data_IF_131542421751
#
_entry.id   IF_131542421751
#
_cell.length_a   1.000
_cell.length_b   1.000
_cell.length_c   1.000
_cell.angle_alpha   90.00
_cell.angle_beta   90.00
_cell.angle_gamma   90.00
#
_symmetry.space_group_name_H-M   'P 1'
#
loop_
_entity.id
_entity.type
_entity.pdbx_description
1 polymer ?
#
# COMPACT_ATOMS: atom_id res chain seq x y z
N UNK A 1 3.59 -76.43 -32.33
CA UNK A 1 4.86 -76.71 -31.03
C UNK A 1 5.52 -75.29 -30.90
N UNK A 2 4.77 -75.24 -29.41
CA UNK A 2 5.52 -75.75 -28.20
C UNK A 2 6.52 -74.72 -27.72
N UNK A 3 5.95 -74.05 -26.98
CA UNK A 3 6.19 -74.01 -25.38
C UNK A 3 7.70 -73.53 -25.02
N UNK A 4 8.35 -72.32 -24.23
CA UNK A 4 7.43 -71.94 -22.72
C UNK A 4 8.67 -70.74 -22.38
N UNK A 5 7.86 -69.48 -21.80
CA UNK A 5 8.18 -69.69 -20.10
C UNK A 5 9.69 -69.25 -19.73
N UNK A 6 9.92 -68.24 -19.22
CA UNK A 6 9.36 -67.49 -18.00
C UNK A 6 9.99 -67.53 -16.56
N UNK A 7 9.82 -67.02 -15.60
CA UNK A 7 9.52 -65.51 -15.33
C UNK A 7 10.20 -65.08 -14.09
N UNK A 8 10.27 -63.67 -13.81
CA UNK A 8 10.00 -62.43 -12.67
C UNK A 8 10.39 -63.28 -11.07
N UNK A 9 11.16 -61.49 -11.06
CA UNK A 9 10.53 -61.00 -9.61
C UNK A 9 10.55 -61.36 -8.57
N UNK A 10 11.42 -60.12 -7.36
CA UNK A 10 10.78 -59.84 -6.23
C UNK A 10 11.85 -60.33 -4.71
N UNK A 11 12.74 -58.97 -4.12
CA UNK A 11 11.99 -58.32 -3.01
C UNK A 11 11.70 -58.89 -1.68
N UNK A 12 12.66 -57.41 -1.01
CA UNK A 12 12.30 -57.24 0.60
C UNK A 12 13.23 -58.63 1.48
N UNK A 13 13.58 -58.32 3.00
CA UNK A 13 13.89 -57.02 3.54
C UNK A 13 13.98 -57.73 4.86
N UNK A 14 14.95 -57.24 6.21
CA UNK A 14 14.83 -57.07 7.25
C UNK A 14 16.12 -57.67 8.23
N UNK A 15 16.98 -56.33 9.25
CA UNK A 15 17.35 -56.48 10.07
C UNK A 15 17.27 -57.55 11.32
N UNK A 16 17.66 -57.52 11.93
CA UNK A 16 19.34 -56.94 12.95
C UNK A 16 19.92 -57.27 14.04
N UNK A 17 20.50 -56.75 14.76
CA UNK A 17 21.35 -57.25 15.92
C UNK A 17 22.43 -57.75 16.26
N UNK A 18 24.00 -57.45 16.56
CA UNK A 18 24.70 -57.78 17.74
C UNK A 18 26.20 -57.92 17.82
N UNK A 19 26.82 -56.86 18.84
CA UNK A 19 26.70 -56.59 20.46
C UNK A 19 27.89 -58.24 20.71
N UNK A 20 29.19 -57.52 20.46
CA UNK A 20 29.77 -57.13 21.97
C UNK A 20 31.60 -57.67 21.76
N UNK A 21 31.93 -56.39 22.62
CA UNK A 21 33.45 -55.95 23.36
C UNK A 21 34.12 -56.76 22.74
N UNK A 22 35.62 -56.01 22.80
CA UNK A 22 36.68 -56.14 24.16
C UNK A 22 37.55 -54.92 23.84
N UNK A 23 37.43 -54.12 24.89
CA UNK A 23 39.15 -53.12 25.26
C UNK A 23 39.93 -54.42 25.45
N UNK A 24 41.15 -54.14 26.53
CA UNK A 24 41.52 -52.40 26.73
C UNK A 24 43.15 -51.94 27.23
N UNK A 25 43.19 -51.24 27.50
CA UNK A 25 44.60 -50.37 28.51
C UNK A 25 45.78 -50.70 27.97
N UNK A 26 46.36 -49.48 27.81
CA UNK A 26 46.59 -48.28 28.97
C UNK A 26 47.72 -47.36 28.55
N UNK A 27 47.74 -45.99 28.57
CA UNK A 27 48.49 -45.56 29.55
C UNK A 27 49.64 -44.64 28.77
N UNK A 28 49.90 -43.34 29.45
CA UNK A 28 49.53 -42.54 30.58
C UNK A 28 50.38 -41.14 29.67
N UNK A 29 49.82 -39.97 30.21
CA UNK A 29 50.25 -38.62 30.69
C UNK A 29 51.38 -38.30 30.91
N UNK A 30 51.44 -37.08 31.60
CA UNK A 30 51.21 -35.80 31.36
C UNK A 30 52.20 -34.37 31.15
N UNK A 31 51.63 -33.37 30.63
CA UNK A 31 52.79 -31.96 30.89
C UNK A 31 51.60 -30.91 30.95
N UNK A 32 51.38 -29.98 32.01
CA UNK A 32 50.90 -28.72 31.68
C UNK A 32 52.50 -28.00 31.90
N UNK A 33 52.71 -26.66 31.23
CA UNK A 33 52.90 -25.19 31.40
C UNK A 33 52.45 -24.21 31.69
N UNK A 34 52.21 -23.35 32.71
CA UNK A 34 51.84 -22.52 32.96
C UNK A 34 53.57 -21.01 33.35
N UNK A 35 53.18 -20.09 32.40
CA UNK A 35 54.58 -19.51 32.38
C UNK A 35 53.41 -18.08 33.15
N UNK A 36 54.43 -17.54 34.67
CA UNK A 36 53.99 -16.26 35.02
C UNK A 36 54.71 -15.15 34.81
N UNK A 37 53.68 -14.03 34.96
CA UNK A 37 54.31 -12.26 35.08
C UNK A 37 55.83 -12.16 35.30
N UNK A 38 56.08 -10.93 34.71
CA UNK A 38 57.02 -9.92 35.08
C UNK A 38 56.30 -8.35 35.02
N UNK A 39 56.39 -7.76 35.65
CA UNK A 39 56.07 -6.60 36.06
C UNK A 39 57.56 -5.87 36.00
N UNK A 40 57.72 -4.45 35.65
CA UNK A 40 58.94 -4.00 36.06
C UNK A 40 59.06 -2.51 34.53
N UNK A 41 58.37 -1.37 35.27
CA UNK A 41 59.08 -0.48 35.78
C UNK A 41 60.43 -0.04 35.71
N UNK A 42 60.21 0.97 34.21
CA UNK A 42 61.29 2.52 34.74
C UNK A 42 60.69 3.60 34.43
N UNK A 43 60.68 4.82 35.72
CA UNK A 43 60.44 5.80 35.83
C UNK A 43 61.42 6.50 35.67
N UNK A 44 60.97 8.19 35.13
CA UNK A 44 62.36 9.02 35.70
C UNK A 44 63.29 9.64 34.03
N UNK A 45 62.45 10.92 33.74
CA UNK A 45 62.16 12.35 34.26
C UNK A 45 61.32 13.40 33.78
N UNK A 46 60.09 13.91 33.73
CA UNK A 46 60.16 14.91 34.51
C UNK A 46 60.62 16.31 33.70
N UNK A 47 59.88 17.40 33.05
CA UNK A 47 59.55 18.26 33.26
C UNK A 47 58.11 18.68 32.80
N UNK A 48 57.02 18.73 33.98
CA UNK A 48 56.91 20.17 34.79
C UNK A 48 55.90 20.87 33.69
N UNK A 49 54.87 20.76 33.54
CA UNK A 49 53.44 21.48 34.40
C UNK A 49 53.16 22.96 33.64
N UNK A 50 51.46 23.45 34.13
CA UNK A 50 51.05 24.03 32.96
C UNK A 50 51.13 25.71 33.14
N UNK A 51 50.10 26.25 31.65
CA UNK A 51 49.57 27.30 31.96
C UNK A 51 48.39 27.51 31.55
N UNK A 52 47.06 28.20 31.78
CA UNK A 52 46.42 28.02 31.72
C UNK A 52 44.77 28.67 30.56
N UNK A 53 44.02 28.82 30.77
CA UNK A 53 42.59 29.20 30.62
C UNK A 53 42.17 30.36 29.15
N UNK A 54 41.39 29.74 28.40
CA UNK A 54 40.60 31.47 27.96
C UNK A 54 39.70 30.47 26.85
N UNK A 55 38.43 31.05 27.18
CA UNK A 55 37.31 31.21 26.66
C UNK A 55 36.80 32.63 27.36
N UNK A 56 35.32 33.32 26.86
CA UNK A 56 35.13 33.09 25.34
C UNK A 56 34.83 34.70 24.78
N UNK A 57 35.58 35.72 23.41
CA UNK A 57 34.91 36.59 23.41
C UNK A 57 33.77 36.66 22.75
N UNK A 58 32.78 37.81 23.93
CA UNK A 58 31.54 38.27 23.48
C UNK A 58 31.42 39.32 22.35
N UNK A 59 29.93 38.96 21.38
CA UNK A 59 30.07 39.50 20.29
C UNK A 59 28.80 40.32 20.91
N UNK A 60 29.32 41.60 20.82
CA UNK A 60 27.86 42.64 20.92
C UNK A 60 26.56 42.44 19.77
N UNK A 61 25.51 43.08 20.61
CA UNK A 61 24.27 43.29 19.87
C UNK A 61 24.31 44.40 18.92
N UNK A 62 23.56 44.67 17.70
CA UNK A 62 23.84 45.72 16.93
C UNK A 62 22.33 46.32 17.77
N UNK A 63 22.03 47.46 17.44
CA UNK A 63 20.88 48.21 17.86
C UNK A 63 19.71 47.92 17.74
N UNK A 64 18.44 47.96 17.96
CA UNK A 64 17.41 47.87 17.07
C UNK A 64 16.75 49.08 16.77
N UNK A 65 16.30 48.93 15.21
CA UNK A 65 15.71 49.80 14.93
C UNK A 65 14.36 50.33 15.43
N UNK A 66 13.70 51.67 16.00
CA UNK A 66 12.59 52.05 16.13
C UNK A 66 12.00 52.68 14.99
N UNK A 67 10.69 51.63 14.70
CA UNK A 67 9.86 52.12 13.42
C UNK A 67 8.80 53.30 14.48
N UNK A 68 9.04 54.89 14.17
CA UNK A 68 8.16 55.58 14.59
C UNK A 68 6.68 55.98 13.65
N UNK A 69 5.67 55.58 14.43
CA UNK A 69 4.31 55.70 13.38
C UNK A 69 4.32 57.62 13.92
N UNK A 70 3.62 58.17 12.38
CA UNK A 70 3.12 59.80 12.07
C UNK A 70 1.77 59.06 12.05
N UNK A 71 0.86 59.48 13.11
CA UNK A 71 -0.05 60.56 13.05
C UNK A 71 -0.44 61.45 12.41
N UNK A 72 -1.84 62.08 11.46
CA UNK A 72 -2.14 63.46 11.45
C UNK A 72 -2.56 63.45 9.62
N UNK A 73 -4.02 64.02 9.56
CA UNK A 73 -4.51 65.08 8.83
C UNK A 73 -4.52 64.94 7.34
N UNK A 74 -5.56 64.47 6.72
CA UNK A 74 -6.77 65.16 6.04
C UNK A 74 -6.41 65.58 4.78
N UNK A 75 -7.66 65.17 4.21
CA UNK A 75 -7.51 66.05 2.53
C UNK A 75 -8.77 65.53 1.65
N UNK A 76 -9.74 65.22 0.90
CA UNK A 76 -10.08 64.86 0.01
C UNK A 76 -9.56 65.89 -1.25
N UNK A 77 -9.51 65.49 -2.41
CA UNK A 77 -10.59 65.81 -3.59
C UNK A 77 -10.49 64.76 -4.37
N UNK A 78 -11.79 64.38 -4.99
CA UNK A 78 -12.56 64.92 -6.06
C UNK A 78 -12.52 64.22 -7.60
N UNK A 79 -13.13 63.09 -8.49
CA UNK A 79 -13.28 63.16 -9.34
C UNK A 79 -12.44 63.38 -10.68
N UNK A 80 -11.97 62.27 -11.25
CA UNK A 80 -12.50 61.76 -12.54
C UNK A 80 -11.87 61.63 -13.84
N UNK A 81 -12.02 60.96 -14.90
CA UNK A 81 -11.34 60.97 -15.82
C UNK A 81 -10.00 60.97 -16.77
N UNK A 82 -9.74 59.63 -17.90
CA UNK A 82 -8.62 59.59 -18.73
C UNK A 82 -8.33 58.05 -18.49
N UNK A 83 -9.09 57.53 -19.53
CA UNK A 83 -8.71 56.78 -20.73
C UNK A 83 -7.61 56.42 -21.16
N UNK A 84 -7.27 55.52 -21.52
CA UNK A 84 -6.39 54.46 -22.46
C UNK A 84 -5.22 54.34 -22.63
N UNK A 85 -4.45 53.29 -22.50
CA UNK A 85 -3.65 52.50 -23.97
C UNK A 85 -1.75 52.69 -23.47
N UNK A 86 -1.29 51.65 -23.19
CA UNK A 86 0.15 51.68 -23.64
C UNK A 86 0.08 50.43 -24.19
N UNK A 87 0.91 50.05 -24.98
CA UNK A 87 1.26 49.02 -26.49
C UNK A 87 1.99 48.08 -25.85
N UNK A 88 1.42 46.49 -26.04
CA UNK A 88 2.64 44.99 -25.61
C UNK A 88 3.36 44.87 -27.03
N UNK A 89 4.45 44.66 -26.91
CA UNK A 89 5.26 44.34 -27.22
C UNK A 89 5.65 42.72 -27.58
N UNK A 90 5.10 41.93 -28.75
CA UNK A 90 5.39 40.76 -29.01
C UNK A 90 6.62 40.19 -29.38
N UNK A 91 7.81 39.35 -29.04
CA UNK A 91 8.79 38.72 -30.02
C UNK A 91 8.22 37.35 -30.11
N UNK A 92 8.79 37.18 -31.24
CA UNK A 92 8.40 35.69 -32.23
C UNK A 92 10.13 34.92 -31.92
N UNK A 93 9.58 33.42 -31.76
CA UNK A 93 10.94 32.88 -31.89
C UNK A 93 10.26 31.46 -32.56
N UNK A 94 11.00 31.53 -34.11
CA UNK A 94 10.80 30.25 -34.95
C UNK A 94 11.29 29.07 -34.58
N UNK A 95 10.44 28.19 -34.97
CA UNK A 95 11.11 26.54 -35.39
C UNK A 95 10.70 26.32 -36.28
N UNK A 96 12.13 25.68 -36.94
CA UNK A 96 11.57 25.16 -38.91
C UNK A 96 11.05 23.79 -38.43
N UNK A 97 10.46 23.51 -39.57
CA UNK A 97 9.88 21.94 -39.75
C UNK A 97 11.20 21.44 -40.60
N UNK A 98 11.08 20.36 -41.01
CA UNK A 98 11.53 19.66 -42.21
C UNK A 98 10.60 18.78 -42.77
N UNK A 99 10.75 18.30 -44.23
CA UNK A 99 9.96 18.31 -45.16
C UNK A 99 9.61 16.70 -45.40
N UNK A 100 8.36 16.39 -45.90
CA UNK A 100 8.20 14.93 -46.88
C UNK A 100 8.69 14.89 -48.44
N UNK A 101 8.50 14.23 -49.12
CA UNK A 101 7.50 13.14 -49.42
C UNK A 101 8.53 12.25 -50.23
N UNK A 102 8.14 10.94 -50.24
CA UNK A 102 7.41 10.18 -51.85
C UNK A 102 8.06 8.97 -51.71
N UNK A 103 7.19 7.97 -52.01
CA UNK A 103 7.34 6.67 -52.87
C UNK A 103 7.01 5.23 -52.27
N UNK A 104 6.63 4.68 -52.56
CA UNK A 104 6.28 2.86 -52.55
C UNK A 104 5.14 2.10 -51.99
N UNK A 105 3.84 2.21 -53.79
CA UNK A 105 3.25 1.74 -53.46
C UNK A 105 3.18 0.12 -54.24
N UNK A 106 2.88 -0.87 -53.12
CA UNK A 106 3.05 -2.26 -53.85
C UNK A 106 2.08 -3.35 -52.95
N UNK A 107 0.41 -3.82 -54.53
CA UNK A 107 -0.41 -3.72 -53.62
C UNK A 107 -0.25 -5.44 -54.42
N UNK A 108 -1.01 -6.31 -53.70
CA UNK A 108 -1.74 -7.59 -54.00
C UNK A 108 -1.21 -9.17 -53.44
N UNK A 109 -2.29 -10.25 -53.41
CA UNK A 109 -3.68 -10.23 -53.13
C UNK A 109 -4.04 -11.37 -51.92
N UNK A 110 -5.32 -10.91 -51.74
CA UNK A 110 -6.39 -12.05 -52.02
C UNK A 110 -5.77 -13.32 -51.05
N UNK A 111 -7.17 -13.51 -50.04
CA UNK A 111 -7.57 -15.03 -49.40
C UNK A 111 -9.39 -14.60 -49.28
N UNK A 112 -10.44 -15.52 -49.84
CA UNK A 112 -11.42 -15.38 -50.21
C UNK A 112 -11.71 -15.81 -48.68
N UNK A 113 -13.13 -15.86 -47.97
CA UNK A 113 -13.42 -16.67 -46.97
C UNK A 113 -14.73 -18.07 -48.00
N UNK A 114 -14.65 -18.72 -47.79
CA UNK A 114 -15.23 -20.39 -47.96
C UNK A 114 -16.73 -20.42 -47.36
N UNK A 115 -17.97 -20.14 -48.23
CA UNK A 115 -18.86 -21.11 -47.32
C UNK A 115 -18.88 -22.28 -47.60
N UNK A 116 -19.42 -22.67 -46.59
CA UNK A 116 -20.48 -24.41 -46.88
C UNK A 116 -21.35 -25.04 -45.91
N UNK A 117 -22.84 -24.00 -45.74
CA UNK A 117 -23.91 -24.98 -45.12
C UNK A 117 -24.18 -26.24 -45.64
N UNK A 118 -25.10 -27.00 -45.38
CA UNK A 118 -26.56 -26.49 -44.26
C UNK A 118 -26.98 -27.82 -43.47
N UNK A 119 -27.78 -27.74 -41.67
CA UNK A 119 -27.91 -29.11 -41.83
C UNK A 119 -28.54 -28.31 -40.67
N UNK A 120 -30.58 -28.34 -41.31
CA UNK A 120 -31.77 -28.78 -40.69
C UNK A 120 -32.12 -29.00 -39.19
N UNK A 121 -32.62 -28.05 -38.80
CA UNK A 121 -34.24 -28.11 -38.31
C UNK A 121 -34.69 -28.91 -36.81
N UNK A 122 -35.41 -28.16 -36.46
CA UNK A 122 -36.15 -29.24 -35.25
C UNK A 122 -36.83 -27.75 -34.72
N UNK A 123 -37.85 -27.10 -35.00
CA UNK A 123 -38.86 -26.38 -34.33
C UNK A 123 -39.32 -27.12 -33.09
N UNK A 124 -39.70 -26.70 -31.75
CA UNK A 124 -41.06 -26.67 -30.86
C UNK A 124 -41.46 -26.02 -30.45
N UNK A 125 -42.18 -25.18 -30.33
CA UNK A 125 -42.75 -23.94 -29.35
C UNK A 125 -43.76 -24.90 -28.31
N UNK A 126 -43.97 -23.51 -27.24
CA UNK A 126 -44.22 -24.10 -25.69
C UNK A 126 -45.29 -24.07 -25.58
N UNK A 127 -45.45 -24.79 -24.07
CA UNK A 127 -47.21 -24.70 -23.22
C UNK A 127 -47.47 -25.77 -22.86
N UNK A 128 -48.28 -25.82 -21.68
CA UNK A 128 -48.63 -25.17 -20.65
C UNK A 128 -48.21 -26.31 -19.71
N UNK A 129 -48.57 -26.12 -18.05
CA UNK A 129 -48.99 -26.22 -16.81
C UNK A 129 -49.53 -27.42 -16.14
N UNK A 130 -49.79 -28.49 -14.94
CA UNK A 130 -50.95 -28.15 -14.07
C UNK A 130 -50.94 -27.99 -12.79
N UNK A 131 -52.36 -27.59 -12.23
CA UNK A 131 -52.71 -27.11 -10.77
C UNK A 131 -53.07 -28.37 -10.05
N UNK A 132 -53.16 -27.77 -8.78
CA UNK A 132 -53.80 -28.56 -7.55
C UNK A 132 -52.90 -29.54 -6.70
N UNK A 133 -52.75 -29.59 -5.50
CA UNK A 133 -54.26 -29.69 -3.88
C UNK A 133 -53.85 -28.88 -3.24
N UNK A 134 -54.17 -27.91 -2.52
CA UNK A 134 -54.48 -27.75 -1.04
C UNK A 134 -55.27 -29.01 -0.34
N UNK A 135 -54.74 -29.23 0.99
CA UNK A 135 -55.85 -29.03 2.21
C UNK A 135 -55.76 -28.20 2.78
N UNK A 136 -56.98 -28.02 3.61
CA UNK A 136 -57.68 -26.82 4.51
C UNK A 136 -57.81 -27.36 5.85
N UNK A 137 -57.15 -26.13 6.72
CA UNK A 137 -57.64 -25.98 7.89
C UNK A 137 -58.67 -27.36 9.25
N UNK A 138 -58.70 -27.38 9.99
CA UNK A 138 -58.75 -27.52 11.06
C UNK A 138 -59.08 -26.49 12.48
N UNK A 139 -59.46 -25.97 12.59
CA UNK A 139 -59.62 -24.31 13.97
C UNK A 139 -59.99 -25.42 15.15
N UNK A 140 -59.13 -24.97 16.23
CA UNK A 140 -59.68 -24.91 17.56
C UNK A 140 -59.17 -23.72 18.38
N UNK A 141 -60.15 -23.07 19.14
CA UNK A 141 -59.99 -21.94 19.42
C UNK A 141 -59.64 -21.64 21.75
N UNK A 142 -58.47 -20.99 22.06
CA UNK A 142 -58.29 -19.93 22.63
C UNK A 142 -58.90 -20.74 24.23
N UNK A 143 -58.45 -19.96 25.30
CA UNK A 143 -57.27 -18.29 25.66
C UNK A 143 -56.70 -18.38 26.23
N UNK A 144 -55.46 -17.02 26.61
CA UNK A 144 -55.04 -16.59 27.72
C UNK A 144 -54.05 -16.34 27.94
N UNK A 145 -53.61 -15.13 27.91
CA UNK A 145 -52.14 -14.26 29.03
C UNK A 145 -50.75 -13.58 28.11
N UNK A 146 -51.17 -12.41 28.29
CA UNK A 146 -50.31 -11.55 28.39
C UNK A 146 -48.79 -11.99 28.32
N UNK A 147 -48.05 -11.46 27.57
CA UNK A 147 -46.27 -11.46 27.78
C UNK A 147 -45.49 -10.81 26.33
N UNK A 148 -45.94 -9.60 26.48
CA UNK A 148 -44.68 -8.41 24.85
C UNK A 148 -43.40 -8.92 25.33
N UNK A 149 -43.12 -9.60 24.15
CA UNK A 149 -41.73 -9.59 24.04
C UNK A 149 -41.54 -9.55 22.44
N UNK A 150 -41.23 -8.12 21.93
CA UNK A 150 -40.47 -8.12 20.91
C UNK A 150 -39.91 -8.49 20.05
N UNK A 151 -40.09 -10.08 18.84
CA UNK A 151 -39.38 -10.59 18.16
C UNK A 151 -38.41 -9.78 17.89
N UNK A 152 -37.47 -10.24 18.17
CA UNK A 152 -35.86 -9.72 16.95
C UNK A 152 -35.72 -10.44 15.81
N UNK A 153 -35.71 -9.29 14.83
CA UNK A 153 -36.04 -10.09 13.31
C UNK A 153 -34.75 -11.38 13.09
N UNK A 154 -35.35 -12.03 12.46
CA UNK A 154 -34.00 -13.18 12.01
C UNK A 154 -32.85 -12.66 11.80
N UNK A 155 -31.72 -12.78 12.63
CA UNK A 155 -30.41 -12.65 11.88
C UNK A 155 -30.40 -13.52 11.15
N UNK A 156 -29.84 -12.68 9.54
CA UNK A 156 -29.72 -13.39 8.30
C UNK A 156 -28.50 -14.01 8.25
N UNK A 157 -28.98 -15.29 7.45
CA UNK A 157 -27.46 -16.43 7.42
C UNK A 157 -26.20 -15.56 7.63
N UNK A 158 -25.64 -16.15 8.40
CA UNK A 158 -24.10 -15.44 8.85
C UNK A 158 -23.27 -16.04 7.13
N UNK A 159 -22.90 -14.84 6.82
CA UNK A 159 -21.70 -14.39 6.37
C UNK A 159 -20.66 -15.68 7.24
N UNK A 160 -19.75 -16.04 6.49
CA UNK A 160 -18.57 -16.48 7.44
C UNK A 160 -17.94 -15.30 8.39
N UNK A 161 -17.50 -15.67 9.50
CA UNK A 161 -17.27 -14.29 9.92
C UNK A 161 -15.79 -13.73 9.59
N UNK A 162 -16.04 -12.08 8.79
CA UNK A 162 -14.98 -11.98 8.04
C UNK A 162 -14.00 -10.95 9.27
N UNK A 163 -12.66 -11.75 9.33
CA UNK A 163 -11.67 -11.05 10.66
C UNK A 163 -11.73 -9.88 9.89
N UNK A 164 -12.01 -8.69 10.31
CA UNK A 164 -10.95 -7.10 9.98
C UNK A 164 -9.69 -7.29 10.23
N UNK A 165 -8.61 -6.64 9.82
CA UNK A 165 -7.14 -6.85 9.29
C UNK A 165 -6.69 -5.19 9.84
N UNK A 166 -7.92 -3.92 9.90
CA UNK A 166 -7.74 -3.02 10.60
C UNK A 166 -9.35 -2.72 10.98
N UNK A 167 -9.47 -2.22 11.91
CA UNK A 167 -10.47 -1.75 12.48
C UNK A 167 -10.34 0.02 12.99
N UNK A 168 -10.88 0.89 13.30
CA UNK A 168 -10.92 2.14 13.97
C UNK A 168 -12.52 2.33 14.13
N UNK A 169 -12.50 2.95 15.40
CA UNK A 169 -13.55 3.23 16.16
C UNK A 169 -13.63 4.85 16.74
N UNK A 170 -14.29 5.45 15.98
CA UNK A 170 -14.29 6.67 16.97
C UNK A 170 -13.43 7.44 16.77
N UNK A 171 -12.13 7.15 15.88
CA UNK A 171 -10.64 7.72 15.95
C UNK A 171 -10.80 9.44 15.75
N UNK A 172 -9.69 9.85 16.73
CA UNK A 172 -9.99 11.74 16.90
C UNK A 172 -8.49 11.84 16.60
N UNK A 173 -8.63 13.00 15.22
CA UNK A 173 -7.41 13.43 15.48
C UNK A 173 -7.17 14.75 15.53
N UNK A 174 -6.41 15.84 15.82
CA UNK A 174 -6.48 17.44 16.05
C UNK A 174 -4.89 17.75 15.85
N UNK A 175 -4.51 18.65 14.63
CA UNK A 175 -3.28 18.88 14.59
C UNK A 175 -2.77 20.35 16.13
N UNK A 176 -1.57 20.79 16.14
CA UNK A 176 -1.12 22.13 16.66
C UNK A 176 -1.60 23.09 16.32
N UNK A 177 -2.14 23.18 15.08
CA UNK A 177 -2.23 24.00 14.59
C UNK A 177 -3.85 24.17 14.13
N UNK A 178 -4.60 23.62 14.85
CA UNK A 178 -6.29 23.83 15.28
C UNK A 178 -6.59 23.00 14.29
N UNK A 179 -6.21 22.46 13.18
CA UNK A 179 -7.05 21.64 12.39
C UNK A 179 -7.40 20.25 12.77
N UNK A 180 -8.65 19.81 12.10
CA UNK A 180 -9.13 18.42 12.60
C UNK A 180 -9.04 17.62 11.44
N UNK A 181 -8.06 16.58 11.96
CA UNK A 181 -7.91 15.55 10.38
C UNK A 181 -8.89 14.45 10.60
N UNK A 182 -8.90 13.89 11.94
CA UNK A 182 -10.09 13.01 12.02
C UNK A 182 -11.24 12.96 12.96
N UNK A 183 -12.47 12.96 12.52
CA UNK A 183 -13.51 13.79 13.60
C UNK A 183 -14.45 12.35 13.86
N UNK A 184 -13.68 11.44 14.32
CA UNK A 184 -14.53 10.22 15.12
C UNK A 184 -14.83 9.44 13.65
N UNK A 185 -13.53 9.05 13.51
CA UNK A 185 -13.58 7.83 12.23
C UNK A 185 -13.77 6.71 12.35
N UNK A 186 -14.65 6.16 12.01
CA UNK A 186 -15.25 4.68 11.90
C UNK A 186 -14.95 3.73 10.68
N UNK A 187 -14.07 2.83 11.16
CA UNK A 187 -13.83 2.23 9.40
C UNK A 187 -13.11 0.42 10.03
N UNK A 188 -13.39 -0.26 8.98
CA UNK A 188 -12.88 -1.71 8.90
C UNK A 188 -12.35 -1.99 7.62
N UNK A 189 -11.16 -2.21 7.69
CA UNK A 189 -10.60 -2.97 6.37
C UNK A 189 -10.98 -5.20 6.42
N UNK A 190 -11.89 -5.45 5.71
CA UNK A 190 -11.62 -7.09 6.20
C UNK A 190 -10.23 -7.85 5.24
N UNK A 191 -10.42 -8.83 6.63
CA UNK A 191 -8.62 -9.58 5.74
C UNK A 191 -8.93 -9.74 4.01
N UNK A 192 -8.07 -9.73 3.30
CA UNK A 192 -8.01 -10.12 1.79
C UNK A 192 -8.44 -9.05 1.35
N UNK A 193 -9.28 -8.21 1.65
CA UNK A 193 -9.78 -7.21 0.88
C UNK A 193 -9.24 -5.76 0.81
N UNK A 194 -9.73 -5.11 -0.34
CA UNK A 194 -9.06 -3.52 -0.99
C UNK A 194 -9.93 -2.72 -0.68
N UNK A 195 -10.44 -1.70 0.67
CA UNK A 195 -10.65 -0.95 1.20
C UNK A 195 -9.86 0.38 0.47
N UNK A 196 -10.85 1.61 -0.81
CA UNK A 196 -10.05 2.62 -1.01
C UNK A 196 -10.89 4.01 0.06
N UNK A 197 -9.95 4.43 0.37
CA UNK A 197 -10.68 5.88 1.34
C UNK A 197 -9.86 6.96 0.03
N UNK A 198 -11.45 7.40 -0.90
CA UNK A 198 -11.66 8.39 -1.26
C UNK A 198 -12.17 9.74 -1.30
N UNK A 199 -11.32 11.16 -1.46
CA UNK A 199 -11.94 12.27 -1.04
C UNK A 199 -10.67 13.80 -1.24
N UNK A 200 -11.51 14.66 -1.52
CA UNK A 200 -9.87 15.73 -2.31
C UNK A 200 -9.14 15.79 -0.89
N UNK A 201 -8.12 16.56 -1.20
CA UNK A 201 -6.76 17.28 -0.45
C UNK A 201 -7.43 17.36 0.72
N UNK A 202 -6.62 17.11 1.59
CA UNK A 202 -6.91 17.91 3.15
C UNK A 202 -8.54 17.02 3.70
N UNK A 203 -9.17 15.99 3.20
CA UNK A 203 -10.18 15.51 3.93
C UNK A 203 -9.81 14.09 5.15
N UNK A 204 -8.32 14.25 5.41
CA UNK A 204 -7.64 13.47 6.62
C UNK A 204 -7.22 11.97 6.26
N UNK A 205 -7.35 11.39 4.69
CA UNK A 205 -7.08 10.28 4.65
C UNK A 205 -5.60 9.99 4.64
N UNK A 206 -4.92 10.85 4.38
CA UNK A 206 -2.98 10.71 4.66
C UNK A 206 -3.20 10.42 6.24
N UNK A 207 -3.47 11.18 6.86
CA UNK A 207 -4.07 11.07 8.59
C UNK A 207 -4.29 9.30 8.83
N UNK A 208 -5.35 9.01 8.47
CA UNK A 208 -5.92 7.63 8.63
C UNK A 208 -4.81 6.61 8.47
N UNK A 209 -4.01 6.84 7.58
CA UNK A 209 -3.07 5.73 6.86
C UNK A 209 -1.82 5.91 7.88
N UNK A 210 -1.57 7.09 8.23
CA UNK A 210 -0.25 7.00 9.30
C UNK A 210 -0.79 7.08 10.36
N UNK A 211 -2.07 7.38 11.07
CA UNK A 211 -2.38 6.52 12.23
C UNK A 211 -2.44 4.92 12.46
N UNK A 212 -2.99 4.25 11.48
CA UNK A 212 -3.10 3.14 11.13
C UNK A 212 -1.56 2.63 11.48
N UNK A 213 -0.14 3.20 10.61
CA UNK A 213 0.90 2.55 10.85
C UNK A 213 1.47 3.30 12.21
N UNK A 214 0.75 3.93 12.72
CA UNK A 214 1.28 4.60 14.19
C UNK A 214 2.38 5.61 14.17
N UNK A 215 2.37 6.03 13.04
CA UNK A 215 3.10 7.40 12.51
C UNK A 215 2.59 8.95 13.12
N UNK A 216 1.51 8.49 13.44
CA UNK A 216 0.96 9.75 13.93
C UNK A 216 0.00 8.94 15.18
N UNK A 217 0.06 9.59 16.66
CA UNK A 217 -0.91 8.73 17.63
C UNK A 217 -1.99 9.37 17.24
N UNK A 218 -3.43 8.78 17.27
CA UNK A 218 -4.80 9.22 17.54
C UNK A 218 -5.03 10.26 18.93
N UNK A 219 -5.93 11.32 18.80
CA UNK A 219 -5.95 11.82 20.38
C UNK A 219 -7.20 11.27 21.43
N UNK A 220 -7.98 10.27 20.56
CA UNK A 220 -9.10 9.43 20.95
C UNK A 220 -9.29 8.90 20.13
N UNK A 221 -10.07 7.72 20.65
CA UNK A 221 -11.17 6.40 19.49
C UNK A 221 -9.91 5.34 19.89
N UNK A 222 -10.45 3.93 19.50
CA UNK A 222 -9.47 3.03 19.49
C UNK A 222 -9.49 2.59 18.36
N UNK A 223 -8.14 1.48 17.99
CA UNK A 223 -7.93 1.05 16.66
C UNK A 223 -7.15 -0.40 16.75
N UNK A 224 -7.75 -1.54 16.21
CA UNK A 224 -6.81 -2.18 15.97
C UNK A 224 -6.68 -2.67 14.48
N UNK A 225 -5.01 -3.16 14.91
CA UNK A 225 -4.26 -3.99 13.63
C UNK A 225 -4.13 -5.20 13.43
N UNK A 226 -4.37 -6.00 12.82
CA UNK A 226 -4.13 -7.57 12.63
C UNK A 226 -4.19 -8.24 13.44
N UNK A 227 -5.45 -7.98 14.27
CA UNK A 227 -6.41 -8.82 15.48
C UNK A 227 -5.83 -8.08 16.84
N UNK A 228 -5.22 -6.95 16.39
CA UNK A 228 -4.43 -6.49 17.97
C UNK A 228 -4.66 -5.11 18.06
N UNK A 229 -4.95 -4.40 19.53
CA UNK A 229 -4.85 -3.07 19.30
C UNK A 229 -3.52 -2.37 19.54
N UNK A 230 -3.75 -1.32 18.95
CA UNK A 230 -2.69 -0.25 18.31
C UNK A 230 -1.28 0.06 19.35
N UNK A 231 -2.01 0.05 20.75
CA UNK A 231 -1.15 0.68 21.89
C UNK A 231 -0.31 -0.57 22.17
N UNK A 232 -0.82 -1.92 22.24
CA UNK A 232 -0.49 -3.27 22.00
C UNK A 232 1.41 -3.14 21.53
N UNK A 233 1.04 -2.94 20.46
CA UNK A 233 2.26 -2.93 19.16
C UNK A 233 3.48 -2.38 19.47
N UNK A 234 4.81 -3.05 19.21
CA UNK A 234 5.96 -1.75 19.14
C UNK A 234 5.58 -1.55 17.53
N UNK A 235 6.42 0.33 17.85
CA UNK A 235 5.95 0.63 16.33
C UNK A 235 7.12 0.27 15.62
N UNK A 236 7.82 -0.26 15.69
CA UNK A 236 9.15 -0.89 14.77
C UNK A 236 8.55 -2.46 13.71
N UNK A 237 8.06 -2.83 15.00
CA UNK A 237 7.56 -4.38 14.42
C UNK A 237 6.41 -4.18 13.95
N UNK A 238 5.46 -2.91 13.98
CA UNK A 238 3.93 -2.61 13.12
C UNK A 238 4.51 -2.51 11.88
N UNK A 239 5.51 -1.66 11.41
CA UNK A 239 5.92 -1.25 10.70
C UNK A 239 7.36 -1.79 9.37
N UNK A 240 6.98 -2.75 10.08
CA UNK A 240 8.21 -4.28 9.54
C UNK A 240 7.61 -5.68 9.35
N UNK A 241 5.54 -5.44 9.61
CA UNK A 241 4.85 -6.35 9.30
C UNK A 241 3.94 -5.59 8.63
N UNK A 242 3.89 -4.29 8.40
CA UNK A 242 2.99 -3.32 7.35
C UNK A 242 4.03 -3.08 6.13
N UNK A 243 3.57 -3.24 4.67
CA UNK A 243 4.12 -2.74 3.72
C UNK A 243 3.82 -1.10 3.46
N UNK A 244 4.43 -0.18 3.75
CA UNK A 244 4.08 1.42 3.33
C UNK A 244 4.45 1.63 2.00
N UNK A 245 3.35 2.39 0.96
CA UNK A 245 3.63 3.70 -0.37
C UNK A 245 2.67 4.76 0.46
N UNK A 246 4.36 5.35 0.23
CA UNK A 246 4.18 6.68 0.65
C UNK A 246 3.93 7.84 -0.80
N UNK A 247 3.65 8.60 -0.44
CA UNK A 247 3.60 9.35 -1.95
C UNK A 247 4.75 10.32 -2.77
N UNK A 248 5.49 10.63 -1.46
CA UNK A 248 6.97 10.42 -2.22
C UNK A 248 7.72 9.33 -1.83
N UNK A 249 8.12 8.37 -2.98
CA UNK A 249 8.61 7.21 -3.01
C UNK A 249 9.22 6.54 -1.60
N UNK A 250 9.99 7.98 -1.39
CA UNK A 250 11.05 7.77 0.36
C UNK A 250 12.15 6.86 0.05
N UNK A 251 13.07 6.94 -1.10
CA UNK A 251 13.80 6.17 -1.04
C UNK A 251 15.23 6.18 -0.21
N UNK A 252 15.98 5.83 0.48
CA UNK A 252 17.19 6.10 0.68
C UNK A 252 18.18 6.50 -0.34
N UNK A 253 18.26 7.84 -0.48
CA UNK A 253 18.97 8.33 -1.45
C UNK A 253 20.86 7.51 -2.06
N UNK A 254 21.13 7.35 -1.07
CA UNK A 254 22.62 6.53 -1.05
C UNK A 254 22.73 5.22 -1.42
N UNK A 255 21.27 4.76 -1.21
CA UNK A 255 21.18 3.09 -1.68
C UNK A 255 21.05 2.64 -2.79
N UNK A 256 21.51 1.41 -3.30
CA UNK A 256 21.26 1.09 -4.85
C UNK A 256 19.38 0.70 -5.02
N UNK A 257 18.64 1.01 -6.32
CA UNK A 257 17.32 0.02 -5.86
C UNK A 257 17.10 -1.11 -5.70
N UNK A 258 18.11 -1.81 -5.59
CA UNK A 258 18.07 -3.05 -5.40
C UNK A 258 17.88 -3.48 -3.76
N UNK A 259 18.70 -2.41 -3.21
CA UNK A 259 18.70 -2.55 -1.90
C UNK A 259 17.41 -1.99 -1.10
N UNK A 260 17.33 -0.18 -2.02
CA UNK A 260 15.81 -0.31 -1.75
C UNK A 260 14.93 -0.77 -1.56
N UNK A 261 14.73 -1.50 -2.77
CA UNK A 261 13.52 -2.76 -2.27
C UNK A 261 13.78 -3.56 -1.49
N UNK A 262 14.90 -4.06 -1.22
CA UNK A 262 15.36 -5.25 -0.48
C UNK A 262 15.63 -4.50 1.62
N UNK A 263 15.15 -3.50 1.09
CA UNK A 263 15.45 -2.82 2.74
C UNK A 263 14.99 -3.55 4.01
N UNK A 264 13.01 -3.53 3.68
CA UNK A 264 12.48 -4.18 4.85
C UNK A 264 12.96 -5.88 4.88
N UNK A 265 13.07 -6.80 3.74
CA UNK A 265 14.12 -7.96 4.39
C UNK A 265 15.24 -7.97 4.88
N UNK A 266 16.15 -7.09 4.99
CA UNK A 266 16.98 -6.70 5.03
C UNK A 266 17.21 -6.11 6.76
N UNK A 267 16.17 -6.02 7.21
CA UNK A 267 15.85 -5.51 8.55
C UNK A 267 15.36 -6.82 9.35
N UNK A 268 14.45 -7.21 8.66
CA UNK A 268 14.52 -8.74 8.86
C UNK A 268 15.11 -9.95 9.09
N UNK A 269 16.64 -9.23 8.56
CA UNK A 269 17.44 -11.02 8.76
C UNK A 269 16.96 -11.56 7.59
N UNK A 270 16.82 -11.35 6.41
CA UNK A 270 17.36 -12.51 5.46
C UNK A 270 18.36 -12.54 4.80
N UNK A 271 18.60 -13.48 4.32
CA UNK A 271 20.06 -13.97 3.79
C UNK A 271 20.40 -13.06 2.51
N UNK A 272 21.37 -12.76 2.05
CA UNK A 272 21.66 -11.43 1.31
C UNK A 272 21.22 -12.60 -0.22
N UNK A 273 21.33 -13.61 -0.30
CA UNK A 273 21.09 -14.12 -1.72
C UNK A 273 19.18 -13.82 -1.68
N UNK A 274 18.76 -14.23 -1.10
CA UNK A 274 17.39 -14.34 -0.89
C UNK A 274 16.57 -13.04 -1.44
N UNK A 275 17.03 -11.43 -0.34
CA UNK A 275 17.08 -10.30 -0.74
C UNK A 275 17.19 -9.68 -2.22
N UNK A 276 18.52 -9.81 -2.58
CA UNK A 276 18.68 -9.72 -3.97
C UNK A 276 17.78 -10.62 -5.24
N UNK A 277 17.40 -11.74 -4.81
CA UNK A 277 16.26 -12.42 -6.11
C UNK A 277 14.99 -11.39 -5.54
N UNK A 278 14.57 -11.96 -4.36
CA UNK A 278 13.00 -11.34 -4.20
C UNK A 278 12.87 -9.73 -4.49
N UNK A 279 14.32 -8.64 -4.78
CA UNK A 279 13.74 -7.40 -4.99
C UNK A 279 14.13 -7.54 -6.54
N UNK A 280 15.03 -8.40 -7.42
CA UNK A 280 14.89 -8.83 -8.75
C UNK A 280 13.37 -8.50 -9.06
N UNK A 281 12.66 -9.93 -8.52
CA UNK A 281 11.34 -10.47 -8.90
C UNK A 281 10.47 -9.33 -9.22
N UNK A 282 11.00 -8.34 -7.81
CA UNK A 282 10.00 -7.03 -7.70
C UNK A 282 9.95 -5.98 -8.68
N UNK A 283 10.90 -6.00 -8.94
CA UNK A 283 11.44 -5.05 -10.27
C UNK A 283 10.54 -5.33 -11.54
N UNK A 284 11.15 -6.62 -11.45
CA UNK A 284 10.28 -7.31 -12.93
C UNK A 284 8.64 -7.00 -12.83
N UNK A 285 7.93 -7.05 -11.58
CA UNK A 285 6.62 -7.15 -11.23
C UNK A 285 6.59 -5.23 -11.18
N UNK A 286 6.79 -4.56 -11.24
CA UNK A 286 7.03 -3.05 -11.26
C UNK A 286 7.06 -2.60 -12.78
N UNK A 287 7.51 -3.65 -13.79
CA UNK A 287 7.95 -2.65 -15.20
C UNK A 287 8.88 -2.37 -14.61
N UNK A 288 10.27 -2.48 -14.30
CA UNK A 288 11.78 -2.26 -14.38
C UNK A 288 12.52 -3.30 -14.39
N UNK A 289 13.30 -3.42 -15.77
CA UNK A 289 14.17 -4.65 -16.03
C UNK A 289 15.25 -4.65 -14.51
N UNK A 290 15.55 -5.61 -14.04
CA UNK A 290 16.29 -5.60 -12.82
C UNK A 290 18.14 -5.65 -13.32
N UNK A 291 18.48 -5.83 -14.75
CA UNK A 291 19.77 -5.66 -15.00
C UNK A 291 20.10 -4.15 -14.89
N UNK A 292 19.32 -3.08 -15.73
CA UNK A 292 19.81 -2.28 -15.70
C UNK A 292 18.91 -1.06 -14.73
N UNK A 293 18.13 -1.56 -13.86
CA UNK A 293 17.38 -0.56 -12.87
C UNK A 293 18.35 -1.08 -11.42
N UNK A 294 18.64 -2.38 -10.93
CA UNK A 294 19.49 -2.64 -9.36
C UNK A 294 20.17 -2.04 -9.42
N UNK A 295 21.64 -1.89 -9.97
CA UNK A 295 22.51 -0.78 -9.37
C UNK A 295 22.41 0.42 -9.58
N UNK A 296 21.45 1.45 -10.08
CA UNK A 296 21.17 2.61 -9.86
C UNK A 296 20.60 2.76 -9.36
N UNK A 297 20.93 4.71 -8.65
CA UNK A 297 20.45 5.00 -7.04
C UNK A 297 19.08 5.91 -7.14
N UNK A 298 18.37 6.55 -6.34
CA UNK A 298 16.84 7.31 -6.40
C UNK A 298 16.91 8.69 -7.16
N UNK A 299 18.63 9.38 -6.91
CA UNK A 299 19.11 10.58 -8.36
C UNK A 299 18.99 10.02 -9.84
N UNK A 300 19.04 8.87 -10.08
CA UNK A 300 19.23 8.61 -11.35
C UNK A 300 17.72 8.15 -11.80
N UNK A 301 16.89 8.04 -11.22
CA UNK A 301 15.60 7.74 -11.54
C UNK A 301 14.53 8.95 -11.94
N UNK A 302 13.73 9.10 -12.74
CA UNK A 302 12.51 9.62 -12.95
C UNK A 302 11.70 9.56 -11.45
N UNK A 303 10.49 10.42 -11.90
CA UNK A 303 9.77 10.50 -10.58
C UNK A 303 9.06 9.01 -10.51
N UNK A 304 7.90 8.99 -11.49
CA UNK A 304 7.90 7.33 -11.83
C UNK A 304 8.31 6.38 -11.72
N UNK A 305 9.54 6.41 -12.31
CA UNK A 305 10.60 4.67 -11.58
C UNK A 305 10.87 5.14 -9.97
N UNK A 306 10.93 6.48 -9.17
CA UNK A 306 11.02 6.12 -8.03
C UNK A 306 9.92 5.80 -7.54
N UNK A 307 8.62 5.99 -7.50
CA UNK A 307 7.45 5.34 -7.66
C UNK A 307 7.00 4.24 -7.44
N UNK A 308 7.45 3.57 -8.39
CA UNK A 308 7.83 1.95 -8.49
C UNK A 308 8.47 1.55 -7.50
N UNK A 309 10.03 1.76 -7.40
CA UNK A 309 10.49 1.29 -6.97
C UNK A 309 10.20 1.30 -5.12
N UNK A 310 9.36 2.27 -4.77
CA UNK A 310 8.69 2.25 -3.30
C UNK A 310 7.81 1.44 -3.36
N UNK A 311 6.77 1.55 -4.41
CA UNK A 311 5.74 0.19 -4.62
C UNK A 311 6.23 -0.99 -4.27
N UNK A 312 7.42 -1.46 -5.18
CA UNK A 312 8.15 -2.93 -5.00
C UNK A 312 8.61 -3.00 -3.76
N UNK A 313 9.14 -1.79 -3.06
CA UNK A 313 9.71 -1.88 -1.66
C UNK A 313 8.69 -2.54 -0.25
N UNK A 314 7.54 -1.52 -0.31
CA UNK A 314 6.41 -2.21 0.26
C UNK A 314 5.88 -3.66 0.22
N UNK A 315 6.16 -4.73 -0.94
CA UNK A 315 5.48 -5.54 -1.20
C UNK A 315 6.60 -6.68 -0.72
N UNK A 316 8.47 -6.27 -0.74
CA UNK A 316 9.43 -6.98 -0.22
C UNK A 316 9.12 -7.70 0.64
N UNK A 317 8.84 -7.36 1.66
CA UNK A 317 8.65 -8.29 2.91
C UNK A 317 7.88 -9.52 3.13
N UNK A 318 6.53 -9.40 1.53
CA UNK A 318 5.20 -9.85 1.84
C UNK A 318 4.22 -9.63 2.83
N UNK A 319 4.11 -8.39 3.18
CA UNK A 319 3.41 -8.07 4.62
C UNK A 319 1.67 -8.71 4.41
N UNK A 320 1.35 -8.77 5.56
CA UNK A 320 0.13 -8.89 5.75
C UNK A 320 -1.05 -7.95 4.88
N UNK A 321 -0.37 -7.18 5.52
CA UNK A 321 -1.14 -5.23 5.64
C UNK A 321 -0.54 -4.73 4.50
N UNK A 322 -1.12 -3.90 3.45
CA UNK A 322 -0.59 -3.06 2.55
C UNK A 322 -1.44 -1.60 3.03
N UNK A 323 -0.68 -0.48 3.14
CA UNK A 323 -0.89 0.92 3.03
C UNK A 323 -0.51 1.96 2.16
N UNK A 324 -1.52 2.17 1.29
CA UNK A 324 -0.94 3.18 0.45
C UNK A 324 -1.27 4.10 0.22
N UNK A 325 -0.65 5.40 0.10
CA UNK A 325 -0.94 6.86 -0.25
C UNK A 325 -0.72 7.00 -1.36
N UNK A 326 -1.59 7.44 -2.50
CA UNK A 326 -1.89 8.21 -4.05
C UNK A 326 -0.29 6.98 -4.47
N UNK A 327 -0.88 6.09 -4.31
CA UNK A 327 0.79 4.82 -5.20
C UNK A 327 0.66 5.36 -6.17
N UNK A 328 0.09 5.80 -6.92
CA UNK A 328 -0.28 5.24 -8.61
C UNK A 328 -0.09 7.18 -9.36
N UNK A 329 -0.40 8.47 -8.53
CA UNK A 329 -0.36 9.53 -8.76
C UNK A 329 0.43 10.20 -9.54
N UNK A 330 1.96 9.93 -9.04
CA UNK A 330 3.01 10.38 -10.12
C UNK A 330 3.08 9.55 -11.64
N UNK A 331 2.38 8.75 -11.72
CA UNK A 331 2.62 8.00 -12.82
C UNK A 331 1.90 8.84 -14.20
N UNK A 332 2.61 8.40 -15.39
CA UNK A 332 2.19 8.22 -16.45
C UNK A 332 0.69 7.82 -16.71
N UNK A 333 -0.12 7.96 -17.65
CA UNK A 333 -1.53 7.29 -17.51
C UNK A 333 -1.63 5.52 -18.33
N UNK A 334 -0.96 5.39 -19.55
CA UNK A 334 -0.18 4.07 -19.49
C UNK A 334 0.16 3.37 -18.68
N UNK A 335 1.86 4.05 -18.11
CA UNK A 335 2.26 3.09 -17.32
C UNK A 335 1.44 2.93 -15.34
N UNK A 336 0.75 3.71 -15.45
CA UNK A 336 -0.71 3.59 -14.06
C UNK A 336 -1.65 2.89 -14.49
N UNK A 337 -1.95 2.23 -15.64
CA UNK A 337 -3.34 1.37 -16.31
C UNK A 337 -2.68 -0.02 -15.93
N UNK A 338 -1.67 -0.15 -16.45
CA UNK A 338 -0.42 -1.11 -16.65
C UNK A 338 -0.37 -2.06 -14.93
N UNK A 339 0.00 -0.78 -13.93
CA UNK A 339 0.42 -1.28 -12.98
C UNK A 339 -0.81 -1.45 -11.79
N UNK A 340 -1.93 -0.77 -12.06
CA UNK A 340 -3.11 -1.07 -11.42
C UNK A 340 -3.54 -2.63 -11.75
N UNK A 341 -3.28 -2.69 -13.28
CA UNK A 341 -3.84 -4.27 -13.47
C UNK A 341 -3.19 -5.13 -13.22
N UNK A 342 -1.68 -4.86 -13.17
CA UNK A 342 -0.80 -6.10 -12.56
C UNK A 342 -0.77 -5.74 -10.69
N UNK A 343 -1.27 -5.03 -10.26
CA UNK A 343 -1.22 -4.81 -8.75
C UNK A 343 -3.07 -5.58 -8.10
N UNK A 344 -4.07 -5.57 -9.22
CA UNK A 344 -5.28 -6.48 -9.27
C UNK A 344 -5.31 -7.54 -9.77
N UNK A 345 -4.19 -8.08 -10.39
CA UNK A 345 -3.78 -9.07 -10.56
C UNK A 345 -3.00 -9.75 -9.21
N UNK A 346 -2.07 -9.33 -8.80
CA UNK A 346 -1.15 -9.59 -7.12
C UNK A 346 -2.50 -9.71 -6.28
N UNK A 347 -3.37 -9.14 -6.14
CA UNK A 347 -4.40 -9.41 -4.73
C UNK A 347 -4.98 -10.02 -5.27
N UNK A 348 -5.75 -10.53 -6.64
CA UNK A 348 -6.98 -11.67 -6.92
C UNK A 348 -5.56 -12.81 -6.60
N UNK A 349 -4.51 -13.06 -6.23
CA UNK A 349 -3.89 -13.96 -6.65
C UNK A 349 -3.26 -14.41 -4.62
N UNK A 350 -3.10 -13.71 -3.64
CA UNK A 350 -2.12 -13.59 -2.65
C UNK A 350 -3.49 -13.17 -1.79
N UNK A 351 -4.44 -12.63 -1.85
CA UNK A 351 -5.59 -12.28 -0.92
C UNK A 351 -4.98 -11.51 0.48
N UNK A 352 -3.98 -10.33 -0.06
CA UNK A 352 -3.67 -9.34 0.54
C UNK A 352 -4.61 -8.50 1.24
N UNK A 353 -4.31 -7.86 2.66
CA UNK A 353 -5.10 -6.52 2.87
C UNK A 353 -4.54 -5.63 2.52
N UNK A 354 -5.97 -4.50 2.11
CA UNK A 354 -5.37 -3.17 1.52
C UNK A 354 -5.82 -2.28 2.09
N UNK A 355 -5.12 -1.35 2.42
CA UNK A 355 -5.87 0.48 2.44
C UNK A 355 -5.18 1.04 1.61
N UNK A 356 -6.45 1.68 0.49
CA UNK A 356 -5.75 2.46 -0.12
C UNK A 356 -6.11 3.79 -0.17
N UNK A 357 -5.35 4.87 -0.29
CA UNK A 357 -5.88 6.28 -0.43
C UNK A 357 -5.63 6.74 -1.47
N UNK A 358 -6.64 7.39 -1.70
CA UNK A 358 -6.35 8.25 -3.18
C UNK A 358 -7.66 9.58 -3.56
N UNK A 359 -7.43 10.52 -4.38
CA UNK A 359 -8.37 11.28 -4.69
C UNK A 359 -8.89 10.92 -6.14
N UNK A 360 -8.29 9.86 -6.97
CA UNK A 360 -8.96 9.91 -8.34
C UNK A 360 -9.71 8.89 -7.85
N UNK A 361 -11.31 8.91 -8.66
CA UNK A 361 -12.25 8.07 -8.40
C UNK A 361 -12.38 6.84 -9.36
N UNK A 362 -11.99 7.58 -10.84
CA UNK A 362 -11.55 6.08 -11.39
C UNK A 362 -10.55 5.01 -11.02
N UNK A 363 -9.76 5.16 -10.21
CA UNK A 363 -8.26 4.11 -9.59
C UNK A 363 -9.33 3.70 -8.63
N UNK A 364 -10.20 4.33 -7.81
CA UNK A 364 -10.81 3.59 -6.54
C UNK A 364 -11.88 2.66 -6.80
N UNK A 365 -12.56 2.91 -7.76
CA UNK A 365 -13.24 1.80 -8.80
C UNK A 365 -13.05 0.77 -9.22
N UNK A 366 -11.73 1.23 -10.00
CA UNK A 366 -10.88 -0.10 -10.61
C UNK A 366 -10.74 -1.28 -9.75
N UNK A 367 -9.85 -0.28 -8.35
CA UNK A 367 -9.05 -1.25 -7.69
C UNK A 367 -10.02 -1.83 -6.08
N UNK A 368 -10.88 -0.77 -5.42
CA UNK A 368 -11.23 -1.37 -4.63
C UNK A 368 -12.03 -2.31 -4.84
N UNK A 369 -12.58 -3.36 -3.35
CA UNK A 369 -13.50 -4.49 -2.88
C UNK A 369 -14.58 -3.54 -2.58
N UNK A 370 -14.17 -2.70 -1.62
CA UNK A 370 -14.90 -1.31 -1.41
C UNK A 370 -14.22 0.06 -1.33
N UNK A 371 -15.21 1.43 -1.22
CA UNK A 371 -14.76 2.49 -1.26
C UNK A 371 -15.71 3.35 -0.27
N UNK A 372 -14.73 4.28 0.41
CA UNK A 372 -15.54 4.77 2.15
C UNK A 372 -14.86 6.37 1.36
N UNK A 373 -16.06 7.18 1.03
CA UNK A 373 -16.06 8.57 0.48
C UNK A 373 -15.52 9.22 2.08
N UNK A 374 -15.06 10.17 2.16
CA UNK A 374 -14.33 10.78 3.22
C UNK A 374 -14.29 12.33 3.15
N UNK A 375 -14.48 13.18 3.85
CA UNK A 375 -14.70 14.44 3.63
C UNK A 375 -14.22 15.62 5.29
N UNK A 376 -13.89 15.96 5.29
CA UNK A 376 -13.46 16.70 7.20
C UNK A 376 -13.28 15.58 8.60
N UNK A 377 -12.34 14.55 7.81
CA UNK A 377 -11.65 13.79 8.97
C UNK A 377 -12.97 13.08 9.08
N UNK A 378 -13.78 12.63 8.37
CA UNK A 378 -15.70 11.58 8.44
C UNK A 378 -15.77 11.05 7.19
N UNK A 379 -16.08 9.77 7.24
CA UNK A 379 -16.70 8.75 6.46
C UNK A 379 -18.22 9.43 6.22
N UNK A 380 -18.62 9.98 4.88
CA UNK A 380 -19.83 10.04 4.08
C UNK A 380 -20.44 9.16 3.77
N UNK A 381 -19.88 8.02 2.86
CA UNK A 381 -20.36 6.69 2.40
C UNK A 381 -19.50 5.82 2.56
N UNK A 382 -19.98 4.23 2.47
CA UNK A 382 -19.08 3.26 2.42
C UNK A 382 -19.60 2.67 1.24
N UNK A 383 -19.19 1.86 0.80
CA UNK A 383 -20.25 0.55 0.47
C UNK A 383 -18.91 -0.23 -1.45
N UNK A 384 -19.74 -1.10 -2.22
CA UNK A 384 -18.81 -1.37 -3.39
C UNK A 384 -19.03 -0.42 -4.32
N UNK A 385 -18.05 -0.53 -5.09
CA UNK A 385 -17.62 0.68 -6.62
C UNK A 385 -19.06 1.02 -7.23
N UNK A 386 -19.63 0.09 -7.86
CA UNK A 386 -20.90 0.16 -7.81
C UNK A 386 -22.14 0.73 -7.34
N UNK A 387 -22.33 0.44 -5.89
CA UNK A 387 -23.29 1.51 -4.73
C UNK A 387 -22.76 2.79 -5.03
N UNK A 388 -21.20 3.20 -5.13
CA UNK A 388 -21.07 4.39 -4.88
C UNK A 388 -20.95 4.97 -5.78
N UNK A 389 -21.04 4.42 -6.87
CA UNK A 389 -21.28 5.64 -8.43
C UNK A 389 -22.11 5.43 -8.47
N UNK A 390 -23.50 4.47 -8.27
CA UNK A 390 -24.92 4.29 -9.40
C UNK A 390 -25.85 4.73 -7.85
N UNK A 391 -25.63 4.95 -6.78
CA UNK A 391 -26.38 5.32 -5.71
C UNK A 391 -25.67 5.96 -4.58
N UNK A 392 -25.14 7.28 -5.31
CA UNK A 392 -24.38 7.89 -4.08
C UNK A 392 -24.85 8.86 -3.55
N UNK A 393 -24.58 9.03 -2.08
CA UNK A 393 -25.17 10.11 -1.25
C UNK A 393 -25.51 11.57 -1.60
N UNK A 394 -27.00 11.90 -1.56
CA UNK A 394 -26.55 13.69 -1.62
C UNK A 394 -25.65 14.45 -1.01
N UNK A 395 -25.40 15.61 -1.61
CA UNK A 395 -24.55 16.86 -1.27
C UNK A 395 -23.09 16.01 -1.76
N UNK A 396 -21.96 16.47 -1.07
CA UNK A 396 -20.99 16.24 -1.21
C UNK A 396 -20.40 14.99 -2.26
N UNK A 397 -20.92 14.03 -1.73
CA UNK A 397 -20.56 12.73 -2.58
C UNK A 397 -21.05 12.56 -3.77
N UNK A 398 -22.48 13.01 -4.37
CA UNK A 398 -22.90 12.98 -5.36
C UNK A 398 -22.27 14.22 -6.16
N UNK A 399 -21.86 15.37 -5.37
CA UNK A 399 -21.06 15.95 -6.37
C UNK A 399 -19.77 15.89 -6.43
N UNK A 400 -18.83 15.15 -5.75
CA UNK A 400 -18.03 14.54 -5.99
C UNK A 400 -17.73 13.25 -6.94
N UNK A 401 -18.81 12.54 -6.81
CA UNK A 401 -18.35 11.45 -8.01
C UNK A 401 -19.29 12.19 -8.89
N UNK A 402 -19.92 12.95 -9.31
CA UNK A 402 -20.08 13.82 -10.62
C UNK A 402 -19.41 14.68 -11.21
N UNK A 403 -18.07 14.66 -10.40
CA UNK A 403 -17.17 15.98 -11.36
C UNK A 403 -16.69 15.20 -11.82
N UNK A 404 -16.04 13.88 -11.51
CA UNK A 404 -15.06 12.75 -11.89
C UNK A 404 -15.67 12.21 -12.90
N UNK A 405 -16.99 12.20 -13.78
CA UNK A 405 -17.16 11.85 -14.79
C UNK A 405 -16.81 12.46 -16.21
N UNK A 406 -16.37 11.63 -16.73
CA UNK A 406 -15.43 12.11 -18.30
C UNK A 406 -16.22 12.66 -18.88
#
# INVERSE_FOLDING_TARGET
MGRGLGPSRGARARRPRSCRRRGPAHGRGPAAVAHRRAARSRRLTRHADPHPLARPRRVDPRPSVQVRHPEGVGRRPERARGAAREPREEEAVRLQEPPGERGGVARRPGRRPQRAGPGRRGRHDPQPAPKDLLPRRGDETAPGASGRQAARPPVGRGRPAVTAAVELAGVHKRYPSGAVALDGLSLSVDEGRVLVLLGTSGSGKTTALKTVNRLVEADGGSIVVLGRPLESWDPIELRRRTGYVIQEAGLIPHFSVERNVGLVPELLGWPLARRGARSRELLVLVGLDPARFAPLRPAQLSGGERQRVGIARALAADPPLLLMDEPFGALDPLTRHRLQDEFRGLQSKLGKTVLLVTHDVPEAFRLGDEVAVMDRGRVLQRGTPAQVRDSPLPGFVADFIAAARP
#
